data_IF_967156334680
#
_entry.id   IF_967156334680
#
_cell.length_a   1.000
_cell.length_b   1.000
_cell.length_c   1.000
_cell.angle_alpha   90.00
_cell.angle_beta   90.00
_cell.angle_gamma   90.00
#
_symmetry.space_group_name_H-M   'P 1'
#
loop_
_entity.id
_entity.type
_entity.pdbx_description
1 polymer ?
#
# COMPACT_ATOMS: atom_id res chain seq x y z
N UNK A 1 32.87 -11.70 32.87
CA UNK A 1 32.00 -11.97 32.33
C UNK A 1 30.80 -11.36 33.26
N UNK A 2 30.75 -10.89 34.11
CA UNK A 2 29.47 -10.27 35.05
C UNK A 2 28.66 -8.81 34.95
N UNK A 3 30.14 -8.07 34.60
CA UNK A 3 30.12 -6.74 34.55
C UNK A 3 28.84 -6.02 32.95
N UNK A 4 29.07 -6.96 31.84
CA UNK A 4 28.46 -7.10 30.54
C UNK A 4 26.94 -7.91 30.66
N UNK A 5 27.01 -8.88 31.22
CA UNK A 5 25.68 -9.20 31.32
C UNK A 5 24.92 -7.78 32.21
N UNK A 6 25.08 -7.46 33.42
CA UNK A 6 24.33 -6.64 33.97
C UNK A 6 24.33 -5.00 33.78
N UNK A 7 24.97 -5.16 32.72
CA UNK A 7 24.61 -3.46 31.63
C UNK A 7 25.20 -2.16 32.78
N UNK A 8 26.53 -2.72 33.46
CA UNK A 8 27.24 -1.67 34.36
C UNK A 8 28.03 -0.74 33.68
N UNK A 9 28.76 -1.19 32.31
CA UNK A 9 29.37 -0.74 31.56
C UNK A 9 28.66 0.18 30.45
N UNK A 10 27.76 -0.22 29.98
CA UNK A 10 26.75 0.13 28.51
C UNK A 10 26.10 1.77 29.02
N UNK A 11 27.41 2.47 28.44
CA UNK A 11 26.84 4.13 28.09
C UNK A 11 25.44 4.20 27.15
N UNK A 12 24.38 4.71 27.36
CA UNK A 12 23.00 4.30 27.11
C UNK A 12 23.24 4.91 24.96
N UNK A 13 24.31 4.05 24.40
CA UNK A 13 24.26 4.15 22.83
C UNK A 13 24.26 2.84 22.41
N UNK A 14 23.52 2.34 22.98
CA UNK A 14 22.69 0.94 22.53
C UNK A 14 22.10 1.36 21.29
N UNK A 15 22.55 1.68 19.73
CA UNK A 15 22.07 1.99 18.87
C UNK A 15 20.86 0.97 18.91
N UNK A 16 19.77 1.73 19.12
CA UNK A 16 18.62 1.00 18.90
C UNK A 16 18.07 0.81 17.89
N UNK A 17 18.26 -0.24 17.37
CA UNK A 17 17.40 -1.06 16.13
C UNK A 17 16.74 -0.03 15.68
N UNK A 18 16.32 0.98 15.19
CA UNK A 18 15.01 1.53 14.63
C UNK A 18 14.31 0.50 13.68
N UNK A 19 12.79 -0.40 14.12
CA UNK A 19 12.47 -0.78 12.90
C UNK A 19 11.92 0.45 11.80
N UNK A 20 12.46 -0.21 10.85
CA UNK A 20 12.08 0.80 9.68
C UNK A 20 10.78 0.20 9.24
N UNK A 21 10.10 1.30 9.00
CA UNK A 21 8.41 1.22 8.56
C UNK A 21 8.72 1.68 6.95
N UNK A 22 9.22 0.47 5.90
CA UNK A 22 9.27 0.92 4.55
C UNK A 22 7.68 1.10 4.03
N UNK A 23 7.37 2.14 3.78
CA UNK A 23 6.27 2.09 2.88
C UNK A 23 6.08 1.50 1.50
N UNK A 24 4.94 0.58 1.15
CA UNK A 24 4.94 -0.29 0.31
C UNK A 24 5.42 1.01 -1.06
N UNK A 25 6.26 1.28 -1.80
CA UNK A 25 6.32 1.52 -3.20
C UNK A 25 4.98 2.04 -4.52
N UNK A 26 3.90 2.76 -3.74
CA UNK A 26 2.86 2.86 -4.39
C UNK A 26 2.95 3.94 -5.46
N UNK A 27 4.32 3.83 -6.01
CA UNK A 27 5.07 5.14 -7.28
C UNK A 27 5.76 3.97 -8.49
N UNK A 28 5.26 3.43 -8.71
CA UNK A 28 6.21 2.00 -9.51
C UNK A 28 4.96 1.70 -10.22
N UNK A 29 5.60 1.95 -11.94
CA UNK A 29 4.16 1.19 -12.81
C UNK A 29 4.32 -0.26 -13.37
N UNK A 30 3.60 -0.91 -13.28
CA UNK A 30 3.37 -1.91 -13.63
C UNK A 30 3.23 -2.56 -14.97
N UNK A 31 3.75 -3.70 -15.20
CA UNK A 31 3.73 -4.00 -17.59
C UNK A 31 2.15 -4.04 -17.79
N UNK A 32 1.64 -3.01 -18.72
CA UNK A 32 0.78 -2.65 -19.18
C UNK A 32 0.04 -1.69 -18.54
N UNK A 33 0.71 -1.03 -18.01
CA UNK A 33 0.19 0.41 -17.21
C UNK A 33 0.76 0.99 -16.53
N UNK A 34 0.55 2.65 -16.71
CA UNK A 34 1.78 3.68 -16.92
C UNK A 34 1.29 4.30 -15.27
N UNK A 35 2.08 5.24 -14.91
CA UNK A 35 2.34 5.35 -13.75
C UNK A 35 1.25 7.00 -13.28
N UNK A 36 0.80 7.23 -14.84
CA UNK A 36 0.06 8.37 -14.77
C UNK A 36 -1.38 7.53 -15.00
N UNK A 37 -1.55 7.04 -15.67
CA UNK A 37 -2.50 5.73 -15.20
C UNK A 37 -3.19 5.27 -14.28
N UNK A 38 -2.30 4.74 -13.62
CA UNK A 38 -2.82 4.30 -12.21
C UNK A 38 -3.15 5.44 -11.01
N UNK A 39 -2.28 6.64 -11.28
CA UNK A 39 -2.41 7.82 -10.37
C UNK A 39 -4.17 8.11 -10.74
N UNK A 40 -4.21 8.15 -12.35
CA UNK A 40 -5.67 8.72 -12.77
C UNK A 40 -6.76 8.02 -12.10
N UNK A 41 -7.22 7.14 -12.30
CA UNK A 41 -8.20 5.66 -11.39
C UNK A 41 -7.95 5.70 -10.06
N UNK A 42 -7.07 5.98 -9.45
CA UNK A 42 -7.17 5.58 -8.26
C UNK A 42 -8.26 7.23 -7.23
N UNK A 43 -7.64 8.12 -7.91
CA UNK A 43 -8.29 9.76 -7.73
C UNK A 43 -9.47 9.76 -8.50
N UNK A 44 -10.20 9.11 -9.41
CA UNK A 44 -11.46 9.10 -9.83
C UNK A 44 -12.28 8.77 -8.62
N UNK A 45 -13.60 9.69 -8.61
CA UNK A 45 -14.79 9.79 -7.47
C UNK A 45 -15.38 7.94 -7.52
N UNK A 46 -15.46 7.75 -5.92
CA UNK A 46 -16.41 6.57 -6.24
C UNK A 46 -17.32 6.57 -6.86
N UNK A 47 -18.49 7.37 -7.12
CA UNK A 47 -19.30 8.01 -8.22
C UNK A 47 -19.60 7.27 -9.47
N UNK A 48 -18.49 7.46 -10.11
CA UNK A 48 -17.93 7.17 -11.31
C UNK A 48 -17.87 5.80 -11.92
N UNK A 49 -17.20 5.48 -10.17
CA UNK A 49 -16.89 3.20 -10.21
C UNK A 49 -18.14 2.83 -10.20
N UNK A 50 -19.19 3.60 -9.26
CA UNK A 50 -20.24 2.85 -9.27
C UNK A 50 -21.33 3.06 -10.22
N UNK A 51 -21.37 3.95 -11.45
CA UNK A 51 -22.45 4.14 -12.34
C UNK A 51 -21.64 2.90 -13.81
N UNK A 52 -20.38 2.28 -13.71
CA UNK A 52 -19.64 1.57 -14.22
C UNK A 52 -19.67 0.33 -14.03
N UNK A 53 -20.19 -0.02 -12.60
CA UNK A 53 -20.59 -1.14 -12.02
C UNK A 53 -22.01 -1.32 -11.88
N UNK A 54 -22.78 -0.18 -11.88
CA UNK A 54 -24.76 -0.70 -12.10
C UNK A 54 -24.39 -1.06 -13.57
N UNK A 55 -24.18 -0.29 -14.59
CA UNK A 55 -23.80 -0.38 -16.49
C UNK A 55 -23.39 -1.84 -16.33
N UNK A 56 -22.44 -2.33 -15.59
CA UNK A 56 -21.94 -4.08 -15.60
C UNK A 56 -22.92 -5.15 -15.43
N UNK A 57 -23.17 -4.86 -14.27
CA UNK A 57 -24.72 -5.85 -13.61
C UNK A 57 -25.97 -5.46 -14.55
N UNK A 58 -26.07 -4.62 -14.78
CA UNK A 58 -27.49 -4.43 -15.44
C UNK A 58 -27.18 -5.06 -17.21
N UNK A 59 -26.16 -5.12 -17.39
CA UNK A 59 -25.71 -5.76 -18.89
C UNK A 59 -25.62 -7.41 -18.72
N UNK A 60 -25.14 -7.85 -17.32
CA UNK A 60 -25.34 -8.92 -16.74
C UNK A 60 -26.75 -9.86 -16.87
N UNK A 61 -27.41 -8.93 -15.94
CA UNK A 61 -29.14 -9.21 -15.81
C UNK A 61 -29.66 -9.14 -16.88
N UNK A 62 -29.07 -8.72 -17.89
CA UNK A 62 -29.92 -8.69 -19.25
C UNK A 62 -29.58 -9.42 -20.41
N UNK A 63 -28.77 -10.05 -19.75
CA UNK A 63 -28.11 -11.40 -21.03
C UNK A 63 -28.32 -12.71 -20.12
N UNK A 64 -28.34 -13.07 -19.13
CA UNK A 64 -28.91 -14.10 -18.21
C UNK A 64 -30.44 -14.62 -18.36
N UNK A 65 -31.04 -13.41 -18.91
CA UNK A 65 -32.74 -13.34 -19.13
C UNK A 65 -32.61 -13.79 -20.50
#
# INVERSE_FOLDING_TARGET
>A
MYKKRHKKDIIVEAVKKKRQTFKKPYSRSIVGATLKFIQKRRVEKPEVCDVALWHALSLFISCDV
#
